data_IF_082752112271
#
_entry.id   IF_082752112271
#
_cell.length_a   1.000
_cell.length_b   1.000
_cell.length_c   1.000
_cell.angle_alpha   90.00
_cell.angle_beta   90.00
_cell.angle_gamma   90.00
#
_symmetry.space_group_name_H-M   'P 1'
#
loop_
_entity.id
_entity.type
_entity.pdbx_description
1 polymer ?
#
# COMPACT_ATOMS: atom_id res chain seq x y z
N UNK A 1 -9.82 -7.33 -2.65
CA UNK A 1 -9.23 -6.18 -3.12
C UNK A 1 -8.39 -5.53 -2.22
N UNK A 2 -7.02 -4.33 -2.24
CA UNK A 2 -6.55 -3.56 -1.74
C UNK A 2 -7.06 -3.07 -0.44
N UNK A 3 -7.82 -2.45 -0.23
CA UNK A 3 -8.84 -1.99 0.98
C UNK A 3 -9.29 -3.33 2.04
N UNK A 4 -9.90 -3.92 1.52
CA UNK A 4 -9.95 -4.92 2.66
C UNK A 4 -8.56 -5.58 3.14
N UNK A 5 -7.86 -5.54 1.97
CA UNK A 5 -6.01 -6.18 2.78
C UNK A 5 -5.52 -5.12 3.78
N UNK A 6 -5.53 -3.57 3.41
CA UNK A 6 -5.28 -3.13 4.38
C UNK A 6 -5.73 -3.01 5.91
N UNK A 7 -7.73 -2.59 5.78
CA UNK A 7 -8.20 -3.18 6.51
C UNK A 7 -8.10 -4.13 7.92
N UNK A 8 -7.28 -5.16 6.99
CA UNK A 8 -7.49 -6.57 7.92
C UNK A 8 -5.98 -6.25 8.19
N UNK A 9 -5.06 -5.68 7.69
CA UNK A 9 -3.65 -5.37 8.54
C UNK A 9 -3.67 -4.30 9.90
N UNK A 10 -4.82 -3.83 9.41
CA UNK A 10 -4.94 -2.61 10.84
C UNK A 10 -5.59 -3.20 11.46
N UNK A 11 -6.37 -4.41 11.43
CA UNK A 11 -6.90 -5.29 12.46
C UNK A 11 -6.14 -5.62 13.58
N UNK A 12 -5.56 -6.59 12.50
CA UNK A 12 -4.77 -7.80 13.44
C UNK A 12 -3.61 -7.13 13.92
N UNK A 13 -2.54 -5.83 13.59
CA UNK A 13 -2.35 -5.52 13.99
C UNK A 13 -2.52 -3.92 15.36
N UNK A 14 -3.56 -3.99 15.11
CA UNK A 14 -4.40 -2.89 16.30
C UNK A 14 -3.87 -1.15 16.15
N UNK A 15 -3.87 -1.33 14.78
CA UNK A 15 -3.19 0.02 14.36
C UNK A 15 -3.66 1.01 13.37
N UNK A 16 -3.19 2.03 13.33
CA UNK A 16 -3.86 2.31 11.93
C UNK A 16 -3.34 2.41 10.75
N UNK A 17 -3.49 2.86 9.64
CA UNK A 17 -3.13 3.11 8.26
C UNK A 17 -3.19 4.42 7.78
N UNK A 18 -1.91 5.03 7.06
CA UNK A 18 -2.25 6.07 6.00
C UNK A 18 -1.12 5.55 4.46
N UNK A 19 -2.58 5.12 3.95
CA UNK A 19 -1.89 5.17 2.80
C UNK A 19 -2.22 6.11 1.44
N UNK A 20 -1.38 6.05 0.48
CA UNK A 20 -1.70 7.09 -0.72
C UNK A 20 -1.82 6.09 -2.21
N UNK A 21 -3.00 6.10 -2.64
CA UNK A 21 -3.08 5.16 -3.86
C UNK A 21 -2.90 6.00 -5.05
N UNK A 22 -2.24 7.00 -5.01
CA UNK A 22 -2.21 8.11 -6.38
C UNK A 22 -1.00 7.48 -7.86
N UNK A 23 -0.51 6.22 -6.84
CA UNK A 23 0.40 5.62 -8.13
C UNK A 23 -0.11 4.28 -8.55
N UNK A 24 -1.01 3.93 -7.82
CA UNK A 24 -2.34 2.89 -8.79
C UNK A 24 -3.03 3.14 -9.80
N UNK A 25 -3.05 4.19 -10.16
CA UNK A 25 -4.44 4.62 -11.60
C UNK A 25 -5.39 5.73 -11.28
N UNK A 26 -6.00 6.24 -11.92
CA UNK A 26 -7.17 7.18 -11.85
C UNK A 26 -7.96 7.03 -11.30
N UNK A 27 -8.68 5.84 -11.22
CA UNK A 27 -9.51 5.28 -10.80
C UNK A 27 -9.65 4.44 -9.54
N UNK A 28 -9.76 5.02 -8.74
CA UNK A 28 -9.69 5.02 -7.26
C UNK A 28 -10.41 3.72 -7.14
N UNK A 29 -11.95 3.74 -7.37
CA UNK A 29 -12.52 2.60 -7.50
C UNK A 29 -12.17 1.00 -7.57
N UNK A 30 -11.66 1.22 -8.79
CA UNK A 30 -10.76 0.02 -9.59
C UNK A 30 -9.31 -0.15 -8.66
N UNK A 31 -8.64 1.05 -8.39
CA UNK A 31 -7.63 0.52 -7.95
C UNK A 31 -7.60 -0.05 -6.37
N UNK A 32 -8.95 0.49 -5.54
CA UNK A 32 -8.93 -0.36 -4.32
C UNK A 32 -9.89 -1.94 -4.11
N UNK A 33 -10.61 -2.01 -5.01
CA UNK A 33 -11.47 -2.67 -5.10
C UNK A 33 -11.86 -4.19 -5.99
N UNK A 34 -10.42 -4.46 -7.08
CA UNK A 34 -9.89 -5.02 -7.58
C UNK A 34 -9.59 -6.21 -7.15
N UNK A 35 -9.74 -7.09 -7.73
CA UNK A 35 -9.63 -8.50 -6.83
C UNK A 35 -8.08 -9.39 -7.86
N UNK A 36 -7.82 -8.27 -8.20
CA UNK A 36 -5.95 -8.89 -9.04
C UNK A 36 -5.30 -9.75 -8.22
N UNK A 37 -4.26 -10.39 -8.39
CA UNK A 37 -3.29 -11.17 -7.60
C UNK A 37 -1.96 -10.33 -7.23
N UNK A 38 -2.06 -10.34 -6.29
CA UNK A 38 -0.52 -9.58 -5.45
C UNK A 38 -1.11 -9.63 -3.74
N UNK A 39 -0.18 -8.94 -3.10
CA UNK A 39 0.40 -8.38 -1.87
C UNK A 39 0.70 -7.43 -1.35
N UNK A 40 0.26 -7.48 -0.45
CA UNK A 40 0.85 -6.10 0.95
C UNK A 40 1.76 -6.79 1.87
N UNK A 41 2.88 -6.47 1.59
CA UNK A 41 4.07 -6.30 2.58
C UNK A 41 4.46 -5.01 3.39
N UNK A 42 4.42 -5.59 4.23
CA UNK A 42 5.04 -4.36 5.61
C UNK A 42 6.78 -4.60 5.89
N UNK A 43 7.65 -3.79 5.62
CA UNK A 43 8.80 -3.76 6.01
C UNK A 43 9.18 -2.75 6.68
N UNK A 44 10.22 -2.72 7.37
CA UNK A 44 11.30 -1.72 8.35
C UNK A 44 11.33 -1.01 7.18
N UNK A 45 11.48 0.49 7.24
CA UNK A 45 11.91 1.84 6.79
C UNK A 45 13.02 1.67 6.08
N UNK A 46 13.96 1.50 7.09
CA UNK A 46 15.48 0.62 6.42
C UNK A 46 15.68 -0.13 5.82
N UNK A 47 14.77 -1.13 5.31
CA UNK A 47 14.80 -2.12 4.65
C UNK A 47 14.22 -1.85 3.03
N UNK A 48 13.73 -0.57 2.88
CA UNK A 48 12.48 -0.41 1.87
C UNK A 48 13.91 -0.85 0.63
N UNK A 49 14.93 -0.10 0.64
CA UNK A 49 15.33 -0.05 -0.87
C UNK A 49 16.01 -1.33 -1.11
N UNK A 50 16.57 -1.93 0.09
CA UNK A 50 17.03 -3.14 -0.05
C UNK A 50 15.99 -4.53 -0.83
N UNK A 51 15.08 -4.27 0.09
CA UNK A 51 13.40 -5.10 -0.93
C UNK A 51 13.35 -4.67 -1.84
N UNK A 52 13.19 -3.86 -2.34
CA UNK A 52 12.66 -3.29 -3.61
C UNK A 52 13.64 -3.64 -4.54
N UNK A 53 15.26 -3.45 -4.16
CA UNK A 53 15.86 -4.24 -5.69
C UNK A 53 15.84 -5.59 -5.63
N UNK A 54 15.48 -6.06 -4.10
CA UNK A 54 15.35 -7.83 -4.40
C UNK A 54 13.78 -8.24 -5.54
N UNK A 55 13.08 -6.99 -5.29
CA UNK A 55 11.96 -7.48 -6.18
C UNK A 55 12.14 -7.15 -7.80
N UNK A 56 12.87 -6.18 -7.99
CA UNK A 56 13.59 -5.53 -9.09
C UNK A 56 13.85 -6.78 -9.71
N UNK A 57 15.27 -7.40 -8.96
CA UNK A 57 16.00 -8.47 -9.38
C UNK A 57 15.15 -9.90 -9.55
N UNK A 58 13.79 -9.91 -9.70
CA UNK A 58 12.75 -11.26 -9.82
C UNK A 58 12.16 -10.10 -10.65
N UNK A 59 12.30 -8.99 -11.69
CA UNK A 59 11.22 -8.81 -12.48
C UNK A 59 9.81 -7.72 -12.06
N UNK A 60 9.95 -7.98 -11.07
CA UNK A 60 8.62 -7.44 -10.19
C UNK A 60 8.72 -5.63 -9.93
N UNK A 61 9.71 -5.00 -10.56
CA UNK A 61 9.87 -3.77 -10.07
C UNK A 61 8.68 -2.71 -10.87
N UNK A 62 7.96 -3.28 -11.41
CA UNK A 62 6.51 -2.44 -12.60
C UNK A 62 5.47 -2.43 -11.47
N UNK A 63 5.40 -3.59 -10.74
CA UNK A 63 4.47 -3.67 -10.04
C UNK A 63 4.49 -3.76 -8.68
N UNK A 64 5.28 -3.23 -8.15
CA UNK A 64 5.56 -2.87 -6.41
C UNK A 64 5.53 -1.00 -6.73
N UNK A 65 4.39 -0.93 -5.99
CA UNK A 65 4.05 0.65 -5.43
C UNK A 65 4.34 0.34 -3.80
N UNK A 66 4.75 1.48 -3.59
CA UNK A 66 4.81 2.13 -1.95
C UNK A 66 3.35 2.93 -1.76
N UNK A 67 2.37 2.11 -1.49
CA UNK A 67 1.08 2.37 -0.65
C UNK A 67 1.00 2.89 0.72
N UNK A 68 1.99 3.13 1.36
CA UNK A 68 2.21 3.78 2.73
C UNK A 68 2.73 3.17 4.45
N UNK A 69 2.14 3.78 5.15
CA UNK A 69 2.80 2.95 6.62
C UNK A 69 1.28 2.62 7.88
N UNK A 70 2.03 1.95 7.90
CA UNK A 70 1.14 1.71 9.51
C UNK A 70 1.88 2.49 10.69
N UNK A 71 0.46 3.09 11.31
CA UNK A 71 1.04 4.22 12.55
C UNK A 71 0.23 3.47 13.83
N UNK A 72 0.78 4.29 14.83
CA UNK A 72 -0.06 4.52 15.99
C UNK A 72 -1.55 5.10 15.93
N UNK A 73 -2.81 4.61 16.57
CA UNK A 73 -3.86 4.60 16.89
C UNK A 73 -4.90 4.48 15.75
N UNK A 74 -6.11 4.40 15.67
CA UNK A 74 -7.29 4.01 15.02
C UNK A 74 -7.32 4.50 13.85
N UNK A 75 -6.92 5.55 12.98
CA UNK A 75 -6.88 5.91 12.03
C UNK A 75 -7.19 5.14 10.24
N UNK A 76 -7.91 4.76 9.71
CA UNK A 76 -7.71 4.09 8.60
C UNK A 76 -7.53 5.28 7.31
N UNK A 77 -6.81 5.96 6.94
CA UNK A 77 -6.48 6.71 5.83
C UNK A 77 -6.40 6.07 4.55
N UNK A 78 -7.12 6.51 3.87
CA UNK A 78 -6.69 6.61 2.12
C UNK A 78 -6.86 7.55 1.74
N UNK A 79 -5.62 8.26 0.78
CA UNK A 79 -5.46 8.97 0.13
C UNK A 79 -4.93 8.72 -1.09
N UNK A 80 -5.01 10.07 -1.89
CA UNK A 80 -4.78 10.34 -3.26
C UNK A 80 -4.23 12.22 -3.09
N UNK A 81 -2.64 11.64 -2.93
CA UNK A 81 -2.54 13.82 -2.82
C UNK A 81 -1.88 14.04 -3.76
N UNK A 82 -2.39 13.26 -5.48
CA UNK A 82 -1.82 13.78 -6.65
C UNK A 82 -3.45 14.88 -6.85
N UNK A 83 -4.32 14.78 -6.68
CA UNK A 83 -5.33 15.94 -6.72
C UNK A 83 -5.86 16.54 -5.82
N UNK A 84 -4.90 16.93 -4.76
CA UNK A 84 -5.40 18.05 -3.61
C UNK A 84 -4.77 19.15 -4.12
N UNK A 85 -4.69 19.33 -5.58
CA UNK A 85 -4.18 20.88 -6.32
C UNK A 85 -5.29 20.91 -6.98
#
# INVERSE_FOLDING_TARGET
>A
GLLVTLAEMAFAGHCGINADIASLGDDRLAALFNEELGAVIQVRAADREAVESVLAQHGLADCVHYVGQAVSGDRFVIADVQRLG
#
